data_IF_086934763274
#
_entry.id   IF_086934763274
#
_cell.length_a   1.000
_cell.length_b   1.000
_cell.length_c   1.000
_cell.angle_alpha   90.00
_cell.angle_beta   90.00
_cell.angle_gamma   90.00
#
_symmetry.space_group_name_H-M   'P 1'
#
loop_
_entity.id
_entity.type
_entity.pdbx_description
1 polymer ?
#
# COMPACT_ATOMS: atom_id res chain seq x y z
N UNK A 1 -12.16 1.59 7.88
CA UNK A 1 -10.81 0.74 8.59
C UNK A 1 -11.00 0.75 10.02
N UNK A 2 -10.80 -0.30 11.02
CA UNK A 2 -10.57 -0.39 12.05
C UNK A 2 -9.51 0.58 12.61
N UNK A 3 -10.31 0.99 14.14
CA UNK A 3 -9.48 2.58 14.60
C UNK A 3 -8.22 2.20 15.10
N UNK A 4 -7.79 0.48 15.70
CA UNK A 4 -6.30 0.55 15.88
C UNK A 4 -5.65 0.43 15.01
N UNK A 5 -5.87 0.28 13.68
CA UNK A 5 -5.30 -0.03 12.63
C UNK A 5 -4.78 1.41 11.88
N UNK A 6 -6.41 1.97 11.92
CA UNK A 6 -5.52 3.33 11.53
C UNK A 6 -4.54 4.29 12.49
N UNK A 7 -4.36 4.15 13.71
CA UNK A 7 -3.56 4.51 14.39
C UNK A 7 -2.28 3.57 14.63
N UNK A 8 -2.11 2.64 13.87
CA UNK A 8 -0.92 2.14 13.44
C UNK A 8 -0.27 2.72 12.12
N UNK A 9 -0.97 2.87 11.60
CA UNK A 9 -1.06 3.14 10.10
C UNK A 9 -0.25 4.57 10.41
N UNK A 10 -0.83 5.71 10.80
CA UNK A 10 -0.43 6.78 11.11
C UNK A 10 0.84 6.82 11.97
N UNK A 11 0.37 5.61 12.84
CA UNK A 11 2.02 5.89 14.10
C UNK A 11 3.59 4.80 13.37
N UNK A 12 3.06 4.76 12.13
CA UNK A 12 4.06 4.05 11.14
C UNK A 12 4.71 2.83 11.63
N UNK A 13 4.63 2.45 10.31
CA UNK A 13 5.08 0.75 10.74
C UNK A 13 5.82 0.27 9.30
N UNK A 14 6.07 -1.19 9.34
CA UNK A 14 6.51 -1.84 8.26
C UNK A 14 5.15 -2.68 7.60
N UNK A 15 5.30 -2.21 6.36
CA UNK A 15 4.26 -2.84 5.71
C UNK A 15 4.69 -3.92 4.38
N UNK A 16 5.40 -5.05 4.76
CA UNK A 16 5.70 -5.87 3.64
C UNK A 16 4.74 -6.34 2.77
N UNK A 17 4.67 -5.83 1.30
CA UNK A 17 3.81 -6.35 0.02
C UNK A 17 4.28 -8.18 -0.23
N UNK A 18 3.50 -8.89 0.04
CA UNK A 18 3.85 -9.99 -0.23
C UNK A 18 4.04 -10.86 -1.54
N UNK A 19 4.88 -12.03 -1.68
CA UNK A 19 5.28 -12.50 -3.09
C UNK A 19 3.82 -13.61 -2.84
N UNK A 20 3.70 -14.02 -3.96
CA UNK A 20 3.17 -15.28 -4.11
C UNK A 20 3.50 -16.44 -4.11
N UNK A 21 2.97 -17.08 -3.29
CA UNK A 21 3.62 -18.80 -3.22
C UNK A 21 3.02 -19.70 -4.46
N UNK A 22 3.73 -20.58 -5.15
CA UNK A 22 3.09 -21.26 -6.43
C UNK A 22 3.79 -22.75 -6.26
N UNK A 23 3.11 -23.47 -6.95
CA UNK A 23 3.94 -25.19 -6.67
C UNK A 23 3.90 -24.93 -8.13
N UNK A 24 4.81 -26.05 -8.29
CA UNK A 24 6.01 -26.39 -9.53
C UNK A 24 4.89 -26.01 -10.74
N UNK A 25 3.53 -26.84 -10.38
CA UNK A 25 2.20 -26.43 -11.53
C UNK A 25 1.65 -25.35 -11.95
N UNK A 26 2.58 -24.03 -11.58
CA UNK A 26 2.09 -22.85 -11.43
C UNK A 26 0.55 -22.64 -10.61
N UNK A 27 0.12 -23.85 -9.30
CA UNK A 27 -0.73 -23.33 -8.72
C UNK A 27 -1.00 -23.25 -6.97
N UNK A 28 -1.55 -22.23 -7.10
CA UNK A 28 -1.29 -21.87 -5.27
C UNK A 28 -1.12 -22.83 -4.51
N UNK A 29 0.23 -22.67 -4.09
CA UNK A 29 0.58 -23.00 -2.58
C UNK A 29 0.21 -22.85 -1.44
N UNK A 30 -0.86 -23.24 -1.32
CA UNK A 30 -1.77 -22.66 0.25
C UNK A 30 -0.69 -22.98 1.72
N UNK A 31 0.01 -24.15 1.79
CA UNK A 31 0.62 -24.30 2.70
C UNK A 31 2.33 -23.18 2.45
N UNK A 32 2.71 -23.04 1.61
CA UNK A 32 3.88 -21.94 1.21
C UNK A 32 3.51 -20.21 1.44
N UNK A 33 2.15 -20.33 1.04
CA UNK A 33 1.62 -18.85 1.49
C UNK A 33 1.60 -18.71 2.72
N UNK A 34 0.44 -20.20 3.38
CA UNK A 34 0.53 -19.53 5.04
C UNK A 34 1.74 -19.14 5.93
N UNK A 35 2.68 -20.13 5.01
CA UNK A 35 4.35 -19.76 6.16
C UNK A 35 4.86 -18.61 6.18
N UNK A 36 4.73 -17.99 4.71
CA UNK A 36 5.32 -16.83 4.35
C UNK A 36 4.71 -15.57 5.25
N UNK A 37 3.50 -15.83 5.21
CA UNK A 37 2.28 -14.85 6.32
C UNK A 37 3.01 -14.95 7.90
N UNK A 38 3.06 -16.40 8.57
CA UNK A 38 3.38 -16.53 9.50
C UNK A 38 4.92 -15.76 9.70
N UNK A 39 6.01 -15.98 8.47
CA UNK A 39 7.10 -14.97 9.03
C UNK A 39 7.32 -13.85 8.90
N UNK A 40 6.48 -13.18 7.98
CA UNK A 40 6.46 -11.42 8.50
C UNK A 40 5.94 -10.98 9.91
N UNK A 41 4.55 -11.75 10.13
CA UNK A 41 3.80 -11.79 11.45
C UNK A 41 4.70 -12.06 12.69
N UNK A 42 5.28 -13.16 12.46
CA UNK A 42 6.47 -13.02 13.73
C UNK A 42 7.47 -12.86 13.52
N UNK A 43 8.69 -11.53 12.06
CA UNK A 43 8.98 -10.87 12.15
C UNK A 43 8.79 -9.57 12.39
N UNK A 44 7.38 -9.21 13.14
CA UNK A 44 7.07 -7.94 14.07
C UNK A 44 6.72 -6.64 12.58
N UNK A 45 6.08 -7.37 11.16
CA UNK A 45 5.26 -6.51 10.62
C UNK A 45 4.30 -5.81 11.49
N UNK A 46 3.72 -4.37 10.99
CA UNK A 46 2.47 -4.31 11.79
C UNK A 46 1.76 -3.84 10.97
N UNK A 47 1.32 -4.09 9.26
CA UNK A 47 0.61 -4.09 8.47
C UNK A 47 1.34 -5.39 7.80
N UNK A 48 0.50 -5.98 6.87
CA UNK A 48 0.34 -6.98 5.97
C UNK A 48 -0.22 -6.67 4.37
N UNK A 49 0.00 -6.28 3.26
CA UNK A 49 -0.04 -5.93 1.83
C UNK A 49 -0.28 -7.34 0.51
N UNK A 50 -0.90 -7.63 0.58
CA UNK A 50 -1.72 -9.07 -0.97
C UNK A 50 -2.35 -8.21 -2.14
N UNK A 51 -2.06 -8.73 -3.00
CA UNK A 51 -2.59 -8.94 -4.31
C UNK A 51 -2.09 -7.67 -5.05
N UNK A 52 -0.87 -7.11 -4.77
CA UNK A 52 -0.38 -6.09 -4.82
C UNK A 52 1.08 -6.63 -6.06
N UNK A 53 1.53 -5.30 -6.49
CA UNK A 53 2.89 -5.82 -7.78
C UNK A 53 3.59 -6.87 -7.37
N UNK A 54 3.95 -7.18 -6.07
CA UNK A 54 4.98 -7.98 -5.51
C UNK A 54 4.18 -9.69 -5.28
N UNK A 55 2.85 -9.74 -5.60
CA UNK A 55 2.05 -10.89 -5.00
C UNK A 55 1.79 -11.22 -6.91
N UNK A 56 1.94 -10.35 -7.56
CA UNK A 56 1.93 -10.72 -9.37
C UNK A 56 0.49 -10.12 -9.38
N UNK A 57 0.31 -9.39 -9.99
CA UNK A 57 -0.93 -8.70 -11.27
C UNK A 57 -1.89 -9.38 -12.19
N UNK A 58 -1.15 -10.45 -12.17
CA UNK A 58 -1.70 -11.55 -13.25
C UNK A 58 -2.85 -12.38 -12.73
N UNK A 59 -3.14 -11.90 -11.11
CA UNK A 59 -4.15 -12.58 -9.65
C UNK A 59 -5.12 -11.85 -10.40
N UNK A 60 -5.52 -11.24 -10.80
CA UNK A 60 -6.77 -9.94 -10.57
C UNK A 60 -6.84 -10.31 -12.21
N UNK A 61 -6.67 -10.89 -12.89
CA UNK A 61 -7.14 -11.67 -14.21
C UNK A 61 -8.50 -12.86 -13.74
N UNK A 62 -10.00 -12.52 -14.17
CA UNK A 62 -10.88 -13.41 -13.54
C UNK A 62 -10.34 -14.88 -14.09
N UNK A 63 -9.41 -15.14 -15.24
CA UNK A 63 -9.16 -16.50 -15.64
C UNK A 63 -8.37 -17.32 -15.06
N UNK A 64 -7.61 -16.44 -14.13
CA UNK A 64 -6.41 -17.03 -13.27
C UNK A 64 -7.03 -16.97 -11.81
N UNK A 65 -7.84 -16.14 -11.69
CA UNK A 65 -8.71 -16.38 -10.12
C UNK A 65 -8.42 -16.58 -8.71
N UNK A 66 -7.17 -16.42 -8.89
CA UNK A 66 -6.45 -16.72 -7.25
C UNK A 66 -6.56 -15.36 -6.61
N UNK A 67 -6.82 -14.13 -7.23
CA UNK A 67 -7.06 -13.35 -6.08
C UNK A 67 -7.86 -13.17 -4.83
N UNK A 68 -9.05 -13.96 -4.88
CA UNK A 68 -9.51 -14.32 -3.57
C UNK A 68 -9.13 -14.75 -2.56
N UNK A 69 -8.95 -16.22 -3.10
CA UNK A 69 -8.44 -17.48 -2.47
C UNK A 69 -6.95 -16.52 -1.60
N UNK A 70 -5.97 -16.15 -2.20
CA UNK A 70 -4.88 -15.52 -1.98
C UNK A 70 -5.50 -14.46 -0.86
N UNK A 71 -6.26 -13.69 -0.64
CA UNK A 71 -6.79 -12.82 0.33
C UNK A 71 -6.95 -12.82 1.31
N UNK A 72 -8.07 -14.45 0.85
CA UNK A 72 -8.98 -15.29 2.16
C UNK A 72 -8.06 -16.12 3.16
N UNK A 73 -6.83 -16.54 2.43
CA UNK A 73 -5.66 -16.86 3.45
C UNK A 73 -4.80 -16.19 3.82
N UNK A 74 -4.70 -14.69 3.33
CA UNK A 74 -3.91 -13.54 4.19
C UNK A 74 -4.73 -12.97 5.32
N UNK A 75 -5.68 -12.77 5.51
CA UNK A 75 -7.01 -12.25 6.53
C UNK A 75 -6.71 -13.31 7.31
N UNK A 76 -6.95 -15.19 7.19
CA UNK A 76 -7.29 -15.72 8.08
C UNK A 76 -5.88 -16.05 8.78
N UNK A 77 -4.70 -15.82 8.33
CA UNK A 77 -3.33 -16.31 9.21
C UNK A 77 -3.12 -15.07 9.75
N UNK A 78 -3.56 -13.73 9.41
CA UNK A 78 -3.43 -12.45 10.43
C UNK A 78 -4.62 -12.45 11.76
N UNK A 79 -5.84 -12.90 11.04
CA UNK A 79 -6.82 -13.12 12.50
C UNK A 79 -6.69 -14.19 13.53
N UNK A 80 -5.41 -15.09 13.14
CA UNK A 80 -5.34 -16.31 13.77
C UNK A 80 -4.02 -15.62 14.86
N UNK A 81 -3.03 -14.67 14.02
CA UNK A 81 -2.07 -14.20 14.52
C UNK A 81 -2.28 -13.54 15.47
N UNK A 82 -3.23 -12.64 15.39
CA UNK A 82 -3.81 -11.26 16.12
C UNK A 82 -4.80 -11.39 17.57
N UNK A 83 -5.24 -13.35 17.31
CA UNK A 83 -6.28 -13.77 18.53
C UNK A 83 -5.38 -14.10 19.51
N UNK A 84 -4.10 -14.72 18.96
CA UNK A 84 -3.14 -15.29 19.48
C UNK A 84 -2.23 -14.85 20.60
N UNK A 85 -1.43 -13.33 19.21
CA UNK A 85 -0.84 -12.27 20.28
C UNK A 85 -1.77 -10.88 20.86
N UNK A 86 -2.98 -10.40 20.69
CA UNK A 86 -3.56 -9.27 21.25
C UNK A 86 -2.91 -8.13 20.29
N UNK A 87 -2.57 -8.39 18.82
CA UNK A 87 -1.78 -7.32 18.50
C UNK A 87 -2.79 -6.99 17.37
N UNK A 88 -2.98 -5.71 16.73
CA UNK A 88 -3.75 -5.62 15.36
C UNK A 88 -2.38 -5.80 14.14
N UNK A 89 -2.93 -6.40 13.37
CA UNK A 89 -1.71 -6.02 12.18
C UNK A 89 -3.04 -5.35 10.83
N UNK A 90 -2.65 -4.10 10.39
CA UNK A 90 -2.80 -3.56 9.06
C UNK A 90 -2.79 -4.09 7.63
N UNK A 91 -4.50 -4.75 7.31
CA UNK A 91 -4.72 -5.52 6.27
C UNK A 91 -4.63 -4.31 4.90
N UNK A 92 -3.94 -4.98 3.81
CA UNK A 92 -4.26 -3.79 2.93
C UNK A 92 -3.97 -5.23 1.60
N UNK A 93 -5.33 -4.92 1.05
CA UNK A 93 -5.74 -5.69 -0.43
C UNK A 93 -5.11 -4.75 -1.53
N UNK A 94 -4.50 -5.26 -2.79
CA UNK A 94 -4.77 -4.25 -3.66
C UNK A 94 -5.93 -4.29 -4.58
N UNK A 95 -5.60 -3.23 -5.17
CA UNK A 95 -6.78 -3.21 -6.44
C UNK A 95 -6.51 -2.82 -7.56
N UNK A 96 -6.78 -3.03 -8.83
CA UNK A 96 -5.89 -2.67 -9.92
C UNK A 96 -7.33 -2.58 -10.81
N UNK A 97 -7.16 -2.63 -12.19
CA UNK A 97 -7.76 -2.40 -13.82
C UNK A 97 -8.61 -1.54 -13.58
N UNK A 98 -9.94 -1.35 -14.60
CA UNK A 98 -10.59 -0.19 -14.90
C UNK A 98 -11.40 0.11 -13.78
N UNK A 99 -12.20 0.89 -13.38
CA UNK A 99 -13.14 1.84 -12.54
C UNK A 99 -13.95 0.57 -11.73
N UNK A 100 -14.60 -0.16 -12.61
CA UNK A 100 -15.50 -1.22 -12.52
C UNK A 100 -14.90 -2.07 -11.44
N UNK A 101 -14.08 -3.12 -11.90
CA UNK A 101 -12.52 -4.02 -11.52
C UNK A 101 -12.70 -3.47 -10.01
N UNK A 102 -11.60 -2.01 -10.08
CA UNK A 102 -11.25 -1.13 -8.80
C UNK A 102 -12.11 -1.77 -7.73
N UNK A 103 -13.54 -1.13 -8.04
CA UNK A 103 -14.68 -1.47 -6.91
C UNK A 103 -14.93 -2.43 -6.51
N UNK A 104 -15.43 -3.90 -7.55
CA UNK A 104 -15.16 -4.98 -7.14
C UNK A 104 -14.11 -5.48 -6.53
N UNK A 105 -12.89 -5.33 -6.54
CA UNK A 105 -11.99 -5.67 -5.67
C UNK A 105 -11.98 -5.02 -4.37
N UNK A 106 -12.65 -4.15 -4.42
CA UNK A 106 -12.32 -3.34 -3.22
C UNK A 106 -13.71 -3.59 -1.98
N UNK A 107 -14.47 -4.06 -2.70
CA UNK A 107 -15.88 -5.16 -2.22
C UNK A 107 -15.33 -6.17 -1.57
N UNK A 108 -14.72 -6.76 -2.53
CA UNK A 108 -13.90 -8.45 -1.96
C UNK A 108 -13.25 -8.31 -1.05
N UNK A 109 -12.41 -6.89 -1.29
CA UNK A 109 -10.95 -6.96 0.27
C UNK A 109 -12.17 -6.60 1.50
N UNK A 110 -13.03 -5.04 1.34
CA UNK A 110 -14.10 -4.94 2.51
C UNK A 110 -14.92 -6.52 3.08
N UNK A 111 -15.35 -7.09 2.39
CA UNK A 111 -16.21 -8.84 2.97
C UNK A 111 -15.11 -8.91 3.31
N UNK A 112 -13.86 -9.52 3.25
CA UNK A 112 -12.80 -9.93 3.87
C UNK A 112 -12.52 -9.69 4.98
N UNK A 113 -12.85 -8.61 5.35
CA UNK A 113 -12.06 -7.56 6.02
C UNK A 113 -10.77 -7.08 6.51
N UNK A 114 -10.96 -6.66 5.25
CA UNK A 114 -9.66 -5.74 4.81
C UNK A 114 -9.47 -4.32 5.56
N UNK A 115 -8.70 -3.95 6.05
CA UNK A 115 -8.55 -2.36 6.09
C UNK A 115 -8.36 -1.49 5.39
N UNK A 116 -7.83 -1.40 3.89
CA UNK A 116 -7.64 -0.47 3.14
C UNK A 116 -7.59 -1.04 1.71
N UNK A 117 -7.40 -0.51 0.86
CA UNK A 117 -6.83 -1.18 -0.65
C UNK A 117 -5.48 -0.27 -0.85
N UNK A 118 -4.87 -0.81 -1.65
CA UNK A 118 -3.50 -0.08 -2.05
C UNK A 118 -4.07 0.20 -4.15
N UNK A 119 -4.38 1.16 -4.16
CA UNK A 119 -5.07 1.21 -5.59
C UNK A 119 -4.03 1.28 -6.93
N UNK A 120 -3.77 0.25 -7.13
CA UNK A 120 -2.52 0.46 -8.47
C UNK A 120 -2.81 1.77 -9.50
N UNK A 121 -1.92 2.02 -10.04
CA UNK A 121 -2.23 3.32 -11.74
C UNK A 121 -2.08 2.38 -12.24
N UNK A 122 -1.57 1.13 -12.43
CA UNK A 122 -0.51 0.83 -13.66
C UNK A 122 -1.75 -0.19 -14.36
N UNK A 123 -1.15 -0.57 -15.71
CA UNK A 123 -1.64 -1.28 -16.76
C UNK A 123 -3.27 -0.68 -17.16
N UNK A 124 -3.16 0.20 -17.42
CA UNK A 124 -4.09 1.22 -17.77
C UNK A 124 -3.63 2.80 -18.51
N UNK A 125 -3.48 2.19 -20.05
CA UNK A 125 -3.01 2.69 -21.24
C UNK A 125 -4.08 3.56 -21.48
N UNK A 126 -3.50 4.99 -21.62
CA UNK A 126 -4.71 6.35 -22.24
C UNK A 126 -5.38 6.56 -20.97
N UNK A 127 -5.34 6.26 -19.88
CA UNK A 127 -6.25 6.59 -18.70
C UNK A 127 -5.23 7.81 -18.23
N UNK A 128 -6.07 9.03 -18.37
CA UNK A 128 -5.60 10.44 -17.83
C UNK A 128 -5.61 10.62 -16.46
N UNK A 129 -4.84 11.37 -16.02
CA UNK A 129 -5.11 11.78 -13.96
C UNK A 129 -7.16 12.34 -14.00
N UNK A 130 -7.48 12.57 -14.46
CA UNK A 130 -8.88 12.91 -14.48
C UNK A 130 -9.41 11.41 -13.76
N UNK A 131 -9.31 10.45 -14.71
CA UNK A 131 -10.01 8.92 -15.24
C UNK A 131 -9.70 8.23 -13.61
N UNK A 132 -8.09 8.58 -13.35
CA UNK A 132 -7.46 7.76 -12.30
C UNK A 132 -8.09 8.33 -10.72
N UNK A 133 -8.23 9.76 -10.87
CA UNK A 133 -9.42 10.38 -9.77
C UNK A 133 -10.34 10.34 -9.46
N UNK A 134 -11.14 9.68 -10.68
CA UNK A 134 -12.86 9.49 -10.49
C UNK A 134 -12.72 8.51 -10.34
N UNK A 135 -11.67 7.20 -10.18
CA UNK A 135 -11.82 5.47 -10.35
C UNK A 135 -11.41 5.49 -8.46
N UNK A 136 -10.24 6.44 -8.64
CA UNK A 136 -9.78 6.48 -6.94
C UNK A 136 -11.56 7.05 -6.06
N UNK A 137 -11.90 7.96 -6.46
CA UNK A 137 -13.37 8.53 -5.39
C UNK A 137 -14.09 7.31 -5.80
N UNK A 138 -14.45 6.36 -6.80
CA UNK A 138 -15.63 5.64 -6.44
C UNK A 138 -14.86 4.41 -5.67
N UNK A 139 -13.81 4.11 -5.21
CA UNK A 139 -12.66 2.87 -4.56
C UNK A 139 -12.66 3.77 -2.99
N UNK A 140 -13.18 4.96 -3.04
CA UNK A 140 -13.16 5.26 -1.43
C UNK A 140 -14.52 5.28 -1.17
N UNK A 141 -15.67 5.44 -1.88
CA UNK A 141 -16.68 5.31 -1.19
C UNK A 141 -17.07 3.79 -1.40
N UNK A 142 -16.50 2.69 -1.44
CA UNK A 142 -16.62 1.42 -0.39
C UNK A 142 -15.50 1.23 0.33
N UNK A 143 -14.37 1.66 0.34
CA UNK A 143 -13.52 1.60 1.77
C UNK A 143 -12.29 2.39 1.54
N UNK A 144 -11.49 3.17 2.50
CA UNK A 144 -9.94 3.56 2.66
C UNK A 144 -9.38 3.23 1.68
N UNK A 145 -8.58 3.79 0.93
CA UNK A 145 -7.95 3.78 -0.48
C UNK A 145 -6.25 4.52 0.00
N UNK A 146 -5.48 3.70 -0.18
CA UNK A 146 -3.78 4.15 0.06
C UNK A 146 -3.34 4.28 -1.69
N UNK A 147 -3.36 5.48 -1.54
CA UNK A 147 -2.57 6.20 -3.01
C UNK A 147 -1.11 5.72 -3.50
N UNK A 148 -1.00 5.56 -4.95
CA UNK A 148 0.07 4.92 -5.20
C UNK A 148 0.69 5.18 -6.39
N UNK A 149 1.98 5.92 -5.86
CA UNK A 149 3.19 6.32 -6.78
C UNK A 149 3.61 5.08 -7.65
N UNK A 150 3.65 4.04 -8.38
CA UNK A 150 4.17 3.26 -9.11
C UNK A 150 5.37 3.69 -10.45
N UNK A 151 6.55 3.32 -10.07
CA UNK A 151 7.52 3.17 -11.01
C UNK A 151 6.95 3.31 -12.53
N UNK A 152 7.64 4.20 -13.52
CA UNK A 152 7.25 3.81 -14.41
C UNK A 152 7.94 2.58 -15.40
N UNK A 153 9.25 2.51 -14.49
CA UNK A 153 9.62 1.09 -15.47
C UNK A 153 8.91 -0.50 -15.25
N UNK A 154 7.95 -0.48 -14.64
CA UNK A 154 6.85 -1.39 -14.34
C UNK A 154 5.34 -0.90 -14.58
N UNK A 155 5.04 0.08 -15.78
CA UNK A 155 3.88 0.63 -15.69
C UNK A 155 3.52 1.48 -15.20
N UNK A 156 3.82 2.38 -14.58
CA UNK A 156 3.68 3.76 -13.77
C UNK A 156 3.38 4.36 -14.44
N UNK A 157 2.09 5.46 -13.98
CA UNK A 157 1.96 6.83 -14.62
C UNK A 157 2.83 7.64 -14.13
N UNK A 158 3.34 8.72 -14.88
CA UNK A 158 3.52 9.78 -14.45
C UNK A 158 2.51 11.06 -13.96
N UNK A 159 2.46 11.02 -12.30
CA UNK A 159 1.19 11.99 -12.40
C UNK A 159 1.80 13.60 -11.90
N UNK A 160 0.86 14.60 -12.61
CA UNK A 160 1.16 15.62 -11.92
C UNK A 160 0.81 16.05 -10.52
N UNK A 161 1.71 17.61 -10.02
CA UNK A 161 1.38 17.67 -8.97
C UNK A 161 -0.29 17.87 -8.70
N UNK A 162 -1.15 18.46 -9.70
CA UNK A 162 -2.03 19.18 -9.25
C UNK A 162 -3.10 17.56 -9.14
N UNK A 163 -2.85 16.46 -9.64
CA UNK A 163 -3.27 15.19 -9.85
C UNK A 163 -3.61 15.11 -8.12
N UNK A 164 -2.10 14.83 -7.69
CA UNK A 164 -1.47 14.51 -6.17
C UNK A 164 -2.44 15.40 -5.09
N UNK A 165 -2.71 16.68 -5.65
CA UNK A 165 -3.12 17.96 -4.69
C UNK A 165 -4.65 17.56 -4.79
N UNK A 166 -5.03 16.85 -5.66
CA UNK A 166 -6.98 16.32 -5.71
C UNK A 166 -6.71 15.74 -5.34
N UNK A 167 -5.62 14.14 -5.25
CA UNK A 167 -6.05 12.89 -4.67
C UNK A 167 -5.97 13.40 -3.35
N UNK A 168 -5.24 14.18 -2.69
CA UNK A 168 -5.53 14.08 -1.33
C UNK A 168 -6.58 14.97 -0.19
N UNK A 169 -7.51 15.82 -1.45
CA UNK A 169 -8.81 16.17 -0.75
C UNK A 169 -9.99 14.88 -0.63
N UNK A 170 -9.49 13.59 -1.13
CA UNK A 170 -10.60 12.68 -1.48
C UNK A 170 -10.68 12.44 0.27
N UNK A 171 -11.78 12.54 0.59
CA UNK A 171 -12.39 12.25 1.93
C UNK A 171 -11.54 10.66 2.84
N UNK A 172 -11.48 9.65 2.21
CA UNK A 172 -11.45 8.06 2.41
C UNK A 172 -10.29 7.76 2.00
N UNK A 173 -9.01 8.64 0.94
CA UNK A 173 -7.83 8.34 1.08
C UNK A 173 -6.82 8.83 2.56
N UNK A 174 -6.80 7.41 2.89
CA UNK A 174 -6.15 7.57 4.35
C UNK A 174 -4.06 7.42 4.43
N UNK A 175 -3.83 6.71 3.29
CA UNK A 175 -2.57 6.98 2.94
C UNK A 175 -2.00 6.93 1.59
N UNK A 176 -0.39 7.64 1.37
CA UNK A 176 -0.13 7.74 -0.23
C UNK A 176 1.06 6.28 -0.31
N UNK A 177 1.23 5.87 -0.62
CA UNK A 177 2.58 4.95 -1.33
C UNK A 177 3.38 5.81 -2.20
N UNK A 178 4.47 6.12 -1.91
CA UNK A 178 5.64 6.72 -2.74
C UNK A 178 6.51 5.77 -3.13
N UNK A 179 6.72 5.40 -4.23
CA UNK A 179 7.08 4.35 -5.19
C UNK A 179 8.17 5.14 -6.84
N UNK A 180 8.23 6.02 -6.66
CA UNK A 180 8.66 5.93 -8.38
C UNK A 180 10.20 6.10 -8.91
N UNK A 181 10.73 5.82 -7.94
CA UNK A 181 12.11 5.51 -7.82
C UNK A 181 13.05 7.29 -8.51
N UNK A 182 12.21 8.30 -8.04
CA UNK A 182 12.60 9.59 -8.53
C UNK A 182 11.92 10.42 -7.48
N UNK A 183 13.43 11.03 -7.11
CA UNK A 183 13.47 12.24 -6.34
C UNK A 183 12.62 13.58 -6.15
N UNK A 184 12.43 14.26 -7.24
CA UNK A 184 11.67 14.96 -7.82
C UNK A 184 10.24 14.61 -7.50
N UNK A 185 9.76 13.29 -8.40
CA UNK A 185 8.54 13.10 -8.01
C UNK A 185 7.68 12.50 -6.75
N UNK A 186 9.27 11.83 -5.56
CA UNK A 186 8.47 12.10 -4.47
C UNK A 186 8.69 13.32 -3.57
N UNK A 187 9.29 14.23 -3.52
CA UNK A 187 9.64 15.36 -3.27
C UNK A 187 7.77 16.50 -3.72
N UNK A 188 7.82 15.89 -4.95
CA UNK A 188 5.71 16.57 -5.41
C UNK A 188 4.91 15.97 -4.82
N UNK A 189 4.65 14.43 -4.54
CA UNK A 189 3.63 13.98 -3.45
C UNK A 189 4.09 14.27 -2.32
N UNK A 190 5.38 14.62 -1.99
CA UNK A 190 5.49 14.66 -0.31
C UNK A 190 4.82 16.34 -0.18
N UNK A 191 5.00 16.83 -0.90
CA UNK A 191 4.76 18.55 -1.11
C UNK A 191 3.22 18.77 -1.41
N UNK A 192 2.55 17.58 -2.08
CA UNK A 192 1.06 17.66 -1.94
C UNK A 192 0.14 17.33 -1.07
N UNK A 193 1.16 16.57 -0.45
CA UNK A 193 0.59 15.98 0.97
C UNK A 193 0.41 16.84 2.23
N UNK A 194 1.98 17.81 2.27
CA UNK A 194 2.04 18.76 3.42
C UNK A 194 1.30 19.74 3.31
N UNK A 195 0.73 20.36 1.85
CA UNK A 195 -0.17 21.12 1.81
C UNK A 195 -1.39 21.53 1.55
N UNK A 196 -2.15 20.36 1.77
CA UNK A 196 -3.42 19.56 1.84
C UNK A 196 -4.14 19.67 2.99
N UNK A 197 -5.65 20.37 2.93
CA UNK A 197 -6.24 20.43 4.62
C UNK A 197 -6.14 19.02 5.11
N UNK A 198 -5.73 18.05 4.57
CA UNK A 198 -5.72 16.52 5.15
C UNK A 198 -4.76 16.07 5.59
N UNK A 199 -3.06 16.69 5.84
CA UNK A 199 -1.87 16.55 5.66
C UNK A 199 -1.73 15.71 6.89
N UNK A 200 -2.39 16.24 8.40
CA UNK A 200 -2.56 15.22 9.84
C UNK A 200 -3.53 13.37 9.46
N UNK A 201 -4.18 13.59 8.42
CA UNK A 201 -4.80 12.21 7.97
C UNK A 201 -4.72 11.44 7.02
N UNK A 202 -3.28 11.83 6.16
CA UNK A 202 -3.02 11.18 5.38
C UNK A 202 -1.34 10.68 5.93
N UNK A 203 -1.26 9.48 5.90
CA UNK A 203 0.00 9.02 5.81
C UNK A 203 1.02 8.72 5.21
N UNK A 204 2.35 8.95 5.38
CA UNK A 204 3.13 8.44 3.86
C UNK A 204 4.16 7.36 4.34
N UNK A 205 4.08 6.90 2.91
CA UNK A 205 4.94 5.04 3.13
C UNK A 205 5.91 5.50 2.22
N UNK A 206 6.90 5.21 2.44
CA UNK A 206 7.55 4.72 1.04
C UNK A 206 7.98 3.68 0.88
N UNK A 207 8.06 3.31 -0.87
CA UNK A 207 8.44 2.33 -1.34
C UNK A 207 9.82 2.51 -2.35
N UNK A 208 10.75 3.32 -2.07
CA UNK A 208 12.07 3.79 -3.09
C UNK A 208 12.64 2.94 -2.10
N UNK A 209 12.93 1.70 -2.63
CA UNK A 209 13.82 0.56 -2.08
C UNK A 209 15.35 0.91 -2.23
N UNK A 210 15.59 1.59 -2.98
CA UNK A 210 17.09 2.31 -3.43
C UNK A 210 17.65 3.63 -1.98
N UNK A 211 16.65 4.06 -1.77
CA UNK A 211 16.36 5.12 -0.37
C UNK A 211 15.66 5.38 1.14
N UNK A 212 15.00 3.94 0.96
CA UNK A 212 14.16 3.67 2.46
C UNK A 212 15.07 4.72 3.61
N UNK A 213 16.26 4.20 4.14
CA UNK A 213 17.19 5.08 5.15
C UNK A 213 16.91 6.34 5.16
N UNK A 214 17.19 7.13 4.05
CA UNK A 214 17.10 8.73 3.83
C UNK A 214 15.99 8.77 3.84
N UNK A 215 14.93 8.22 3.37
CA UNK A 215 13.24 8.89 3.24
C UNK A 215 12.59 8.77 4.78
N UNK A 216 13.28 7.83 5.53
CA UNK A 216 12.59 7.54 6.81
C UNK A 216 12.95 8.38 7.82
N UNK A 217 14.30 8.68 7.61
CA UNK A 217 15.06 9.53 8.75
C UNK A 217 14.82 11.05 8.68
N UNK A 218 14.47 11.67 6.95
CA UNK A 218 14.25 12.91 6.45
C UNK A 218 12.52 13.78 6.86
N UNK A 219 12.99 14.47 7.72
CA UNK A 219 11.52 15.40 7.42
C UNK A 219 11.70 16.61 6.56
N UNK A 220 10.79 16.46 5.84
CA UNK A 220 11.19 17.63 4.66
C UNK A 220 10.20 18.69 4.83
N UNK A 221 10.61 20.17 4.46
CA UNK A 221 10.14 21.03 4.31
C UNK A 221 9.99 21.73 3.78
N UNK A 222 8.34 22.32 3.14
CA UNK A 222 7.79 22.94 2.27
C UNK A 222 7.29 24.07 2.41
N UNK A 223 7.93 25.24 1.55
CA UNK A 223 7.57 26.59 2.38
C UNK A 223 6.35 27.12 1.59
N UNK A 224 5.30 27.65 2.03
CA UNK A 224 4.17 28.27 1.22
C UNK A 224 3.84 29.40 2.06
N UNK A 225 3.64 30.94 1.27
CA UNK A 225 2.45 31.46 1.89
C UNK A 225 3.32 32.12 3.12
N UNK A 226 4.69 32.05 3.33
CA UNK A 226 5.69 32.72 4.77
C UNK A 226 5.06 31.96 5.76
N UNK A 227 4.91 30.18 5.69
CA UNK A 227 4.65 29.47 6.39
C UNK A 227 5.98 28.16 5.78
N UNK A 228 6.16 27.06 6.72
CA UNK A 228 6.69 25.93 6.90
C UNK A 228 5.70 24.77 6.85
N UNK A 229 5.35 23.72 6.43
CA UNK A 229 5.16 22.82 6.22
C UNK A 229 5.81 21.44 6.41
N UNK A 230 5.52 20.80 7.25
CA UNK A 230 6.68 19.53 7.53
C UNK A 230 6.06 18.42 7.15
N UNK A 231 6.57 17.41 6.77
CA UNK A 231 6.03 15.97 6.28
C UNK A 231 7.37 15.00 6.23
N UNK A 232 6.63 13.70 7.15
CA UNK A 232 7.83 12.54 7.01
C UNK A 232 7.25 11.71 6.37
N UNK A 233 7.82 10.65 6.00
CA UNK A 233 7.12 9.21 5.71
C UNK A 233 7.40 8.77 7.53
N UNK A 234 5.95 8.09 7.81
CA UNK A 234 5.28 7.55 8.90
C UNK A 234 6.11 5.81 8.92
N UNK A 235 6.11 4.92 7.75
CA UNK A 235 6.71 3.78 7.26
C UNK A 235 7.36 3.08 6.02
N UNK A 236 7.36 2.44 6.32
CA UNK A 236 7.88 1.20 5.06
C UNK A 236 7.01 0.53 4.43
N UNK A 237 6.55 0.37 3.24
CA UNK A 237 5.67 -0.56 2.28
C UNK A 237 6.61 -0.83 1.05
N UNK A 238 7.03 -1.81 1.39
CA UNK A 238 7.64 -2.56 -0.02
C UNK A 238 8.41 -4.07 -0.02
N UNK A 239 8.68 -4.67 -1.10
CA UNK A 239 8.61 -5.78 -1.29
C UNK A 239 9.83 -6.68 -0.49
N UNK A 240 9.92 -6.97 0.69
CA UNK A 240 10.56 -7.48 1.54
C UNK A 240 10.79 -8.91 1.21
N UNK A 241 12.08 -9.31 0.25
CA UNK A 241 12.28 -10.54 0.27
C UNK A 241 12.94 -11.13 1.73
N UNK A 242 12.58 -12.23 2.20
CA UNK A 242 13.62 -12.93 3.23
C UNK A 242 14.96 -13.34 2.61
N UNK A 243 15.65 -12.26 2.81
CA UNK A 243 16.82 -13.09 2.83
C UNK A 243 17.58 -13.13 4.20
N UNK A 244 17.87 -14.66 4.60
CA UNK A 244 18.86 -14.45 5.67
C UNK A 244 17.85 -14.95 6.87
N UNK A 245 18.27 -14.72 8.26
CA UNK A 245 17.95 -15.60 9.51
C UNK A 245 17.33 -14.00 10.44
N UNK A 246 17.56 -12.58 9.97
CA UNK A 246 17.37 -11.24 10.93
C UNK A 246 16.71 -10.46 9.76
N UNK A 247 15.84 -10.01 9.96
CA UNK A 247 14.74 -9.27 9.38
C UNK A 247 15.53 -7.55 9.34
N UNK A 248 16.21 -7.03 8.54
CA UNK A 248 17.11 -5.60 8.53
C UNK A 248 16.15 -4.16 9.16
N UNK A 249 14.73 -4.59 8.82
CA UNK A 249 13.95 -3.80 9.58
C UNK A 249 14.03 -3.62 10.92
N UNK A 250 13.93 -4.64 11.71
CA UNK A 250 14.30 -4.65 13.25
C UNK A 250 15.13 -3.14 13.77
N UNK A 251 16.35 -3.22 12.87
CA UNK A 251 17.00 -1.80 13.24
C UNK A 251 16.45 -0.06 12.93
N UNK A 252 15.51 -0.70 11.72
CA UNK A 252 15.11 1.01 11.30
C UNK A 252 13.93 1.17 12.19
N UNK A 253 13.55 0.40 12.74
CA UNK A 253 12.25 1.17 14.22
C UNK A 253 12.29 1.18 15.20
N UNK A 254 13.99 0.69 15.60
CA UNK A 254 14.71 1.36 17.34
C UNK A 254 15.06 2.53 17.00
#
# INVERSE_FOLDING_TARGET
MRKEAMEILHAGTVIPATPLALTADKKLDDKGQRLLMRYYLNAGAGGIASGVHSTQFEIHDPEVGLLAPVLAIVAEEIARFEAKHGKTIVKIAGACGPLEQAVQEAELARKLGYDAVLLSPGGLPGLDGAGHLARANAVAKVMPVIGFSLQSAVGGPVFTFKYWEALCEIDNVVAIKAAPFDRYQTLNIMRAVAWSSRSDKIAMYTGNDDNIVADLLTTFHFPKNGKSYEKRFAGGFWAIIPYGRSPMWKFLLS
#
